data_IF_600668560949
#
_entry.id   IF_600668560949
#
_cell.length_a   1.000
_cell.length_b   1.000
_cell.length_c   1.000
_cell.angle_alpha   90.00
_cell.angle_beta   90.00
_cell.angle_gamma   90.00
#
_symmetry.space_group_name_H-M   'P 1'
#
loop_
_entity.id
_entity.type
_entity.pdbx_description
1 polymer ?
#
# COMPACT_ATOMS: atom_id res chain seq x y z
N UNK A 1 28.92 -53.32 42.39
CA UNK A 1 28.79 -52.66 41.17
C UNK A 1 27.92 -53.24 40.40
N UNK A 2 27.28 -53.99 39.93
CA UNK A 2 26.52 -54.26 39.21
C UNK A 2 24.70 -53.82 39.26
N UNK A 3 24.85 -53.97 40.72
CA UNK A 3 23.24 -52.96 41.01
C UNK A 3 23.02 -51.72 40.53
N UNK A 4 24.21 -51.17 40.70
CA UNK A 4 24.36 -49.55 40.53
C UNK A 4 24.65 -49.09 39.22
N UNK A 5 24.92 -50.00 38.07
CA UNK A 5 25.13 -49.79 37.15
C UNK A 5 23.45 -50.41 36.24
N UNK A 6 22.86 -50.82 36.78
CA UNK A 6 21.47 -51.25 36.33
C UNK A 6 20.65 -49.90 37.16
N UNK A 7 20.85 -49.75 38.23
CA UNK A 7 20.16 -48.66 38.17
C UNK A 7 20.16 -47.35 37.76
N UNK A 8 21.54 -46.69 37.31
CA UNK A 8 21.89 -45.67 36.56
C UNK A 8 21.41 -45.89 34.94
N UNK A 9 21.61 -47.18 34.13
CA UNK A 9 21.08 -47.31 33.18
C UNK A 9 19.25 -46.74 32.46
N UNK A 10 18.53 -47.25 33.91
CA UNK A 10 17.28 -47.16 34.10
C UNK A 10 16.72 -45.84 34.40
N UNK A 11 17.68 -44.77 35.23
CA UNK A 11 17.28 -43.81 35.07
C UNK A 11 17.72 -42.77 34.03
N UNK A 12 18.81 -43.31 32.95
CA UNK A 12 19.07 -42.32 31.86
C UNK A 12 17.82 -43.08 31.12
N UNK A 13 17.39 -44.21 30.97
CA UNK A 13 16.55 -44.25 30.24
C UNK A 13 15.03 -43.30 30.28
N UNK A 14 14.64 -43.19 31.58
CA UNK A 14 13.80 -42.90 31.69
C UNK A 14 13.87 -41.05 31.99
N UNK A 15 15.25 -40.79 31.83
CA UNK A 15 15.61 -39.09 31.30
C UNK A 15 15.50 -38.68 29.92
N UNK A 16 15.98 -39.94 29.26
CA UNK A 16 15.56 -40.23 27.56
C UNK A 16 14.28 -39.84 27.28
N UNK A 17 13.64 -40.76 27.72
CA UNK A 17 11.48 -41.12 27.55
C UNK A 17 11.32 -39.45 27.92
N UNK A 18 11.41 -38.99 28.81
CA UNK A 18 10.80 -37.80 29.85
C UNK A 18 11.39 -36.82 28.45
N UNK A 19 12.90 -36.73 28.24
CA UNK A 19 12.88 -35.56 27.26
C UNK A 19 12.06 -35.74 26.17
N UNK A 20 12.27 -36.80 25.28
CA UNK A 20 11.20 -37.15 24.12
C UNK A 20 10.17 -36.92 24.21
N UNK A 21 9.58 -36.74 25.64
CA UNK A 21 7.73 -36.67 25.49
C UNK A 21 7.92 -34.98 25.26
N UNK A 22 8.32 -34.49 26.33
CA UNK A 22 8.87 -33.12 26.39
C UNK A 22 9.01 -32.44 25.19
N UNK A 23 9.70 -33.31 23.88
CA UNK A 23 10.16 -32.57 22.76
C UNK A 23 8.62 -32.71 22.02
N UNK A 24 8.07 -33.82 21.65
CA UNK A 24 6.57 -33.89 21.46
C UNK A 24 5.54 -32.78 21.47
N UNK A 25 5.79 -32.90 22.58
CA UNK A 25 4.72 -31.89 23.60
C UNK A 25 5.44 -30.35 23.11
N UNK A 26 6.37 -30.15 22.67
CA UNK A 26 7.28 -28.98 22.47
C UNK A 26 6.19 -28.21 20.38
N UNK A 27 6.70 -29.95 19.92
CA UNK A 27 6.52 -29.61 18.38
C UNK A 27 4.65 -29.42 18.35
N UNK A 28 3.65 -30.74 19.33
CA UNK A 28 2.46 -29.91 18.85
C UNK A 28 1.84 -28.73 19.50
N UNK A 29 2.56 -27.92 20.68
CA UNK A 29 2.28 -26.39 21.29
C UNK A 29 3.16 -25.48 19.98
N UNK A 30 3.76 -26.19 19.47
CA UNK A 30 4.18 -24.79 18.51
C UNK A 30 3.19 -25.04 17.02
N UNK A 31 2.77 -25.99 16.57
CA UNK A 31 2.13 -26.25 15.60
C UNK A 31 1.07 -25.74 15.70
N UNK A 32 -0.06 -25.89 16.84
CA UNK A 32 -0.66 -25.25 17.61
C UNK A 32 -1.14 -23.35 17.76
N UNK A 33 0.48 -23.30 17.67
CA UNK A 33 0.62 -21.41 17.73
C UNK A 33 0.77 -21.23 16.42
N UNK A 34 1.10 -22.15 15.51
CA UNK A 34 1.06 -21.42 13.76
C UNK A 34 -0.12 -21.54 13.46
N UNK A 35 -1.14 -22.61 13.76
CA UNK A 35 -2.39 -22.39 13.64
C UNK A 35 -3.00 -21.75 14.30
N UNK A 36 -2.84 -21.01 14.96
CA UNK A 36 -3.82 -19.88 16.02
C UNK A 36 -3.63 -18.52 14.91
N UNK A 37 -2.31 -18.87 15.23
CA UNK A 37 -1.61 -17.21 14.24
C UNK A 37 -2.34 -16.80 12.73
N UNK A 38 -2.40 -18.25 12.14
CA UNK A 38 -2.74 -18.29 11.03
C UNK A 38 -4.79 -17.89 10.79
N UNK A 39 -5.59 -18.70 12.22
CA UNK A 39 -6.47 -18.25 11.95
C UNK A 39 -6.92 -16.77 12.63
N UNK A 40 -6.01 -15.97 13.64
CA UNK A 40 -6.08 -14.93 13.80
C UNK A 40 -5.95 -13.75 12.63
N UNK A 41 -5.06 -13.93 11.71
CA UNK A 41 -4.75 -13.31 10.71
C UNK A 41 -5.71 -13.61 9.70
N UNK A 42 -6.75 -14.32 9.06
CA UNK A 42 -8.13 -15.16 8.56
C UNK A 42 -9.00 -14.28 9.22
N UNK A 43 -9.50 -14.05 10.61
CA UNK A 43 -10.18 -13.31 11.34
C UNK A 43 -10.02 -11.48 11.14
N UNK A 44 -9.00 -11.14 10.78
CA UNK A 44 -8.14 -9.93 10.88
C UNK A 44 -8.81 -9.67 9.35
N UNK A 45 -8.59 -10.32 8.37
CA UNK A 45 -8.87 -9.62 6.97
C UNK A 45 -10.25 -9.91 6.65
N UNK A 46 -11.07 -10.54 7.65
CA UNK A 46 -12.38 -11.14 7.33
C UNK A 46 -13.15 -9.93 7.96
N UNK A 47 -12.63 -9.54 9.05
CA UNK A 47 -12.98 -8.19 9.90
C UNK A 47 -13.41 -6.83 9.14
N UNK A 48 -11.88 -6.76 8.20
CA UNK A 48 -11.41 -5.79 7.78
C UNK A 48 -12.07 -5.53 6.48
N UNK A 49 -12.95 -6.63 5.75
CA UNK A 49 -13.77 -7.05 4.50
C UNK A 49 -15.13 -6.44 5.08
N UNK A 50 -15.72 -7.24 5.94
CA UNK A 50 -17.10 -6.74 6.65
C UNK A 50 -17.12 -5.54 7.27
N UNK A 51 -16.06 -4.74 7.72
CA UNK A 51 -16.10 -3.53 7.97
C UNK A 51 -16.46 -2.77 6.46
N UNK A 52 -15.59 -2.90 5.23
CA UNK A 52 -15.88 -2.16 3.97
C UNK A 52 -17.49 -2.32 3.72
N UNK A 53 -17.81 -3.57 3.68
CA UNK A 53 -19.30 -3.78 3.30
C UNK A 53 -20.43 -3.09 3.85
N UNK A 54 -20.18 -3.10 5.30
CA UNK A 54 -21.02 -2.25 6.59
C UNK A 54 -21.11 -0.55 5.90
N UNK A 55 -19.66 -0.17 5.90
CA UNK A 55 -19.44 1.30 5.09
C UNK A 55 -20.48 1.43 3.54
N UNK A 56 -20.62 0.47 2.93
CA UNK A 56 -21.04 0.60 1.70
C UNK A 56 -22.74 0.28 1.94
N UNK A 57 -22.91 -0.44 2.74
CA UNK A 57 -24.71 -0.51 3.06
C UNK A 57 -25.49 0.94 3.53
N UNK A 58 -24.49 1.71 3.81
CA UNK A 58 -24.91 3.12 4.29
C UNK A 58 -25.18 3.90 3.05
N UNK A 59 -25.95 4.72 3.07
CA UNK A 59 -26.04 6.03 1.94
C UNK A 59 -25.14 6.84 1.91
N UNK A 60 -24.59 7.09 3.13
CA UNK A 60 -23.45 8.18 3.36
C UNK A 60 -21.93 7.16 3.33
N UNK A 61 -21.78 5.99 3.27
CA UNK A 61 -20.21 5.48 3.08
C UNK A 61 -20.75 4.75 1.22
N UNK A 62 -21.28 4.86 1.22
CA UNK A 62 -21.47 4.86 -1.00
C UNK A 62 -21.15 6.72 -0.94
N UNK A 63 -22.09 7.55 -0.58
CA UNK A 63 -21.43 8.89 -1.11
C UNK A 63 -20.09 9.24 -0.78
N UNK A 64 -19.59 8.72 0.62
CA UNK A 64 -17.92 8.88 0.96
C UNK A 64 -17.39 7.86 -0.39
N UNK A 65 -17.28 7.18 -0.62
CA UNK A 65 -16.73 5.99 -1.94
C UNK A 65 -16.46 6.97 -2.72
N UNK A 66 -17.49 7.79 -3.90
CA UNK A 66 -18.30 8.14 -4.42
C UNK A 66 -17.44 9.53 -4.64
N UNK A 67 -17.27 9.88 -3.36
CA UNK A 67 -16.56 11.61 -3.39
C UNK A 67 -15.15 11.20 -3.43
N UNK A 68 -14.28 10.46 -3.30
CA UNK A 68 -13.35 9.73 -3.09
C UNK A 68 -13.18 9.54 -4.93
N UNK A 69 -13.82 8.84 -5.44
CA UNK A 69 -13.52 8.38 -7.30
C UNK A 69 -13.31 9.43 -7.83
N UNK A 70 -14.46 10.39 -7.40
CA UNK A 70 -15.01 11.66 -8.43
C UNK A 70 -13.34 12.71 -7.76
N UNK A 71 -12.53 12.58 -6.49
CA UNK A 71 -11.81 13.65 -6.09
C UNK A 71 -9.84 12.97 -7.24
N UNK A 72 -10.24 10.87 -6.91
CA UNK A 72 -9.35 10.74 -7.99
C UNK A 72 -9.13 11.37 -9.37
N UNK A 73 -10.52 11.43 -9.82
CA UNK A 73 -10.70 11.50 -11.16
C UNK A 73 -10.27 13.03 -11.52
N UNK A 74 -10.63 14.42 -10.43
CA UNK A 74 -10.32 15.44 -10.19
C UNK A 74 -9.03 15.71 -10.43
N UNK A 75 -8.27 15.10 -9.63
CA UNK A 75 -6.24 15.00 -9.34
C UNK A 75 -5.96 15.06 -10.78
N UNK A 76 -7.15 13.99 -11.73
CA UNK A 76 -6.35 13.69 -12.99
C UNK A 76 -5.62 14.59 -13.98
N UNK A 77 -7.48 15.59 -13.42
CA UNK A 77 -7.15 17.19 -14.38
C UNK A 77 -6.60 17.94 -14.19
N UNK A 78 -5.99 17.98 -12.63
CA UNK A 78 -5.55 19.26 -12.15
C UNK A 78 -3.68 19.00 -12.16
N UNK A 79 -3.61 20.25 -12.23
CA UNK A 79 -2.15 20.99 -12.70
C UNK A 79 -1.20 20.23 -11.67
N UNK A 80 -0.03 19.16 -12.33
CA UNK A 80 1.08 18.79 -11.50
C UNK A 80 1.96 19.46 -10.66
N UNK A 81 1.74 21.42 -10.56
CA UNK A 81 3.00 21.84 -10.30
C UNK A 81 2.21 22.93 -9.71
N UNK A 82 0.96 23.33 -9.33
CA UNK A 82 0.41 24.01 -8.29
C UNK A 82 -0.70 22.88 -7.52
N UNK A 83 -1.43 22.46 -8.35
CA UNK A 83 -2.13 21.02 -7.12
C UNK A 83 -3.76 21.98 -7.09
N UNK A 84 -3.96 22.77 -7.82
CA UNK A 84 -5.13 23.68 -7.57
C UNK A 84 -5.96 23.64 -8.84
N UNK A 85 -5.49 24.47 -9.86
CA UNK A 85 -5.96 24.82 -10.90
C UNK A 85 -5.94 23.21 -12.02
N UNK A 86 -7.30 23.31 -12.39
CA UNK A 86 -7.23 22.46 -14.26
C UNK A 86 -6.42 23.00 -14.99
N UNK A 87 -5.87 21.57 -15.95
CA UNK A 87 -5.23 21.73 -16.97
C UNK A 87 -5.60 22.56 -17.86
N UNK A 88 -5.20 23.31 -18.72
CA UNK A 88 -5.72 24.26 -19.94
C UNK A 88 -5.06 24.56 -21.06
N UNK A 89 -3.74 24.46 -20.66
CA UNK A 89 -2.22 24.13 -21.78
C UNK A 89 -1.57 22.93 -22.18
N UNK A 90 -1.28 22.92 -23.35
CA UNK A 90 -0.18 21.84 -23.69
C UNK A 90 0.83 22.74 -24.16
N UNK A 91 2.25 21.32 -23.66
CA UNK A 91 3.42 22.07 -24.48
C UNK A 91 3.86 20.79 -25.73
N UNK A 92 3.47 21.93 -26.83
CA UNK A 92 3.46 20.86 -28.67
C UNK A 92 4.81 20.17 -28.19
N UNK A 93 6.24 20.53 -28.10
CA UNK A 93 6.91 19.63 -27.85
C UNK A 93 6.91 18.37 -27.24
N UNK A 94 6.31 18.27 -26.33
CA UNK A 94 6.41 17.18 -25.47
C UNK A 94 5.08 16.61 -24.69
N UNK A 95 3.90 17.44 -25.41
CA UNK A 95 2.23 16.99 -24.95
C UNK A 95 2.25 16.81 -23.41
N UNK A 96 2.95 17.25 -22.69
CA UNK A 96 2.52 17.56 -21.29
C UNK A 96 1.76 18.86 -20.97
N UNK A 97 0.39 18.57 -19.79
CA UNK A 97 -0.39 19.24 -20.12
C UNK A 97 -0.39 20.13 -18.34
N UNK A 98 -0.28 21.49 -17.96
CA UNK A 98 -0.43 22.07 -17.04
C UNK A 98 -1.65 23.11 -16.73
N UNK A 99 -1.51 24.26 -15.85
CA UNK A 99 -2.41 24.86 -16.07
C UNK A 99 -1.34 26.34 -16.60
N UNK A 100 -2.29 27.76 -17.13
CA UNK A 100 -1.77 28.48 -17.79
C UNK A 100 -0.67 29.27 -16.71
N UNK A 101 -1.51 30.16 -15.71
CA UNK A 101 -0.26 30.38 -14.97
C UNK A 101 0.86 29.96 -14.13
N UNK A 102 0.74 28.74 -14.33
CA UNK A 102 1.93 28.27 -13.94
C UNK A 102 3.41 27.88 -15.16
N UNK A 103 2.88 27.50 -16.61
CA UNK A 103 3.58 27.80 -17.59
C UNK A 103 3.94 29.29 -17.68
N UNK A 104 3.19 30.19 -17.67
CA UNK A 104 3.68 31.47 -17.76
C UNK A 104 4.64 32.25 -16.78
N UNK A 105 4.48 31.87 -15.96
CA UNK A 105 5.87 31.87 -14.37
C UNK A 105 6.37 31.46 -15.13
N UNK A 106 6.66 30.28 -15.42
CA UNK A 106 8.17 29.81 -16.12
C UNK A 106 8.87 30.47 -17.35
N UNK A 107 8.04 30.48 -18.15
CA UNK A 107 8.81 31.17 -19.32
C UNK A 107 9.04 32.75 -19.18
N UNK A 108 8.29 33.00 -17.47
CA UNK A 108 8.55 34.77 -17.64
C UNK A 108 9.91 35.03 -16.49
N UNK A 109 10.36 33.91 -15.76
CA UNK A 109 11.51 33.23 -14.83
C UNK A 109 12.88 32.53 -15.97
N UNK A 110 12.42 32.76 -17.27
CA UNK A 110 13.04 32.57 -18.19
C UNK A 110 13.82 30.77 -18.11
N UNK A 111 13.14 29.53 -17.11
CA UNK A 111 12.72 28.67 -16.79
C UNK A 111 12.58 27.84 -18.39
N UNK A 112 12.83 28.03 -19.52
CA UNK A 112 12.37 27.23 -20.77
C UNK A 112 12.47 25.53 -20.70
N UNK A 113 12.10 24.91 -19.30
CA UNK A 113 11.57 23.58 -19.38
C UNK A 113 10.45 22.95 -18.78
N UNK A 114 10.05 21.66 -19.60
CA UNK A 114 9.01 21.49 -19.17
C UNK A 114 8.72 20.90 -17.71
N UNK A 115 7.93 21.69 -16.87
CA UNK A 115 7.89 20.50 -15.58
C UNK A 115 7.74 19.23 -15.66
N UNK A 116 7.30 18.87 -16.26
CA UNK A 116 6.87 17.25 -16.43
C UNK A 116 8.17 16.53 -16.51
N UNK A 117 8.61 17.27 -18.19
CA UNK A 117 9.84 16.20 -18.46
C UNK A 117 11.44 17.16 -18.89
N UNK A 118 11.51 17.84 -18.65
CA UNK A 118 12.70 18.63 -18.52
C UNK A 118 12.87 18.89 -20.19
N UNK A 119 11.93 18.83 -21.13
CA UNK A 119 12.31 19.27 -22.66
C UNK A 119 11.99 20.87 -23.04
N UNK A 120 12.88 20.82 -23.57
CA UNK A 120 12.64 22.52 -23.69
C UNK A 120 11.45 23.44 -24.69
N UNK A 121 10.91 24.29 -24.46
CA UNK A 121 9.66 24.66 -24.77
C UNK A 121 10.00 26.31 -24.93
N UNK A 122 9.27 26.80 -25.86
CA UNK A 122 8.91 28.41 -25.86
C UNK A 122 7.79 28.91 -26.20
N UNK A 123 7.32 30.05 -25.95
CA UNK A 123 6.51 30.66 -26.07
C UNK A 123 5.31 30.15 -26.97
N UNK A 124 5.81 30.14 -28.39
CA UNK A 124 5.25 29.51 -29.46
C UNK A 124 4.68 27.77 -29.20
N UNK A 125 5.13 27.71 -28.31
CA UNK A 125 4.70 25.94 -28.21
C UNK A 125 3.91 25.71 -27.24
N UNK A 126 3.40 26.89 -26.75
CA UNK A 126 2.08 26.49 -25.72
C UNK A 126 0.94 26.40 -26.29
N UNK A 127 -0.25 25.92 -26.17
CA UNK A 127 -1.29 26.22 -26.82
C UNK A 127 -2.28 25.70 -25.60
N UNK A 128 -3.88 26.44 -26.15
CA UNK A 128 -4.52 26.38 -24.86
C UNK A 128 -5.29 25.21 -25.20
N UNK A 129 -5.63 24.01 -24.58
CA UNK A 129 -6.48 23.00 -24.17
C UNK A 129 -8.08 23.67 -23.57
N UNK A 130 -9.31 22.59 -24.20
CA UNK A 130 -10.51 22.94 -23.49
C UNK A 130 -10.41 21.28 -23.44
N UNK A 131 -11.36 21.28 -22.31
CA UNK A 131 -12.17 19.86 -22.16
C UNK A 131 -13.48 19.70 -22.77
N UNK A 132 -13.98 19.39 -23.43
CA UNK A 132 -15.51 20.13 -24.03
C UNK A 132 -16.36 18.55 -24.99
#
# INVERSE_FOLDING_TARGET
IAQNKILSDSYQKQLADSQKSAQEIGDKLDSERIRRQRGDEEIKTLRSRMERMKRSETAAGLNKELEGELEDMRTLLRCSVCHERQKDVIITKCFHMFCKPCIERNLSSRHRKCPGCGVAFGTADVKNCFFT
#
